data_IF_555924567016
#
_entry.id   IF_555924567016
#
_cell.length_a   1.000
_cell.length_b   1.000
_cell.length_c   1.000
_cell.angle_alpha   90.00
_cell.angle_beta   90.00
_cell.angle_gamma   90.00
#
_symmetry.space_group_name_H-M   'P 1'
#
loop_
_entity.id
_entity.type
_entity.pdbx_description
1 polymer ?
#
# COMPACT_ATOMS: atom_id res chain seq x y z
N UNK A 1 19.05 -6.51 8.54
CA UNK A 1 19.30 -5.48 7.32
C UNK A 1 18.26 -6.70 6.02
N UNK A 2 18.14 -7.51 6.04
CA UNK A 2 16.92 -8.31 4.92
C UNK A 2 15.22 -7.99 5.21
N UNK A 3 14.65 -7.35 6.01
CA UNK A 3 13.45 -7.26 6.36
C UNK A 3 13.28 -5.59 5.88
N UNK A 4 14.34 -4.70 6.26
CA UNK A 4 13.95 -3.50 5.91
C UNK A 4 14.11 -2.94 4.26
N UNK A 5 14.96 -4.00 3.49
CA UNK A 5 14.32 -3.69 1.72
C UNK A 5 13.81 -4.22 1.12
N UNK A 6 12.84 -5.56 2.05
CA UNK A 6 11.52 -5.96 1.58
C UNK A 6 10.65 -4.75 1.48
N UNK A 7 10.06 -4.44 2.84
CA UNK A 7 9.50 -3.43 3.32
C UNK A 7 9.32 -2.20 2.07
N UNK A 8 10.98 -1.63 1.84
CA UNK A 8 11.20 -0.74 0.72
C UNK A 8 10.56 -0.83 -0.30
N UNK A 9 11.01 -2.33 -1.10
CA UNK A 9 10.98 -2.80 -2.35
C UNK A 9 9.02 -3.05 -2.63
N UNK A 10 8.77 -3.30 -1.32
CA UNK A 10 6.68 -3.57 -1.44
C UNK A 10 6.13 -2.13 -1.55
N UNK A 11 6.91 -0.92 -0.91
CA UNK A 11 6.37 0.35 -1.19
C UNK A 11 6.79 1.02 -2.98
N UNK A 12 7.74 0.50 -2.72
CA UNK A 12 8.19 1.03 -4.57
C UNK A 12 7.16 0.39 -5.41
N UNK A 13 6.73 -0.95 -5.17
CA UNK A 13 6.16 -1.34 -6.08
C UNK A 13 4.46 -1.07 -5.83
N UNK A 14 3.76 -0.80 -4.77
CA UNK A 14 2.95 -0.35 -4.59
C UNK A 14 2.63 0.79 -4.95
N UNK A 15 3.75 2.08 -4.78
CA UNK A 15 3.37 3.33 -5.82
C UNK A 15 3.54 3.08 -7.18
N UNK A 16 4.27 2.16 -7.86
CA UNK A 16 4.08 1.99 -8.93
C UNK A 16 2.41 1.25 -9.55
N UNK A 17 2.28 0.73 -8.78
CA UNK A 17 1.10 -0.23 -8.78
C UNK A 17 -0.44 1.15 -8.90
N UNK A 18 -0.35 1.82 -8.06
CA UNK A 18 -1.22 2.96 -7.16
C UNK A 18 -1.22 3.69 -8.60
N UNK A 19 -0.45 4.08 -9.40
CA UNK A 19 -0.07 5.09 -10.90
C UNK A 19 -0.44 4.24 -11.57
N UNK A 20 -0.64 3.36 -12.22
CA UNK A 20 -0.49 2.31 -13.29
C UNK A 20 -2.50 1.81 -12.83
N UNK A 21 -2.58 2.02 -11.63
CA UNK A 21 -4.04 1.30 -11.49
C UNK A 21 -3.74 -0.84 -11.10
N UNK A 22 -4.78 -1.15 -10.72
CA UNK A 22 -4.28 -2.42 -9.61
C UNK A 22 -5.19 -3.36 -10.36
N UNK A 23 -6.05 -3.27 -11.39
CA UNK A 23 -7.50 -3.82 -12.60
C UNK A 23 -6.21 -5.62 -12.44
N UNK A 24 -5.20 -5.67 -13.06
CA UNK A 24 -4.45 -6.92 -13.64
C UNK A 24 -3.66 -7.61 -12.40
N UNK A 25 -3.53 -6.77 -11.06
CA UNK A 25 -2.77 -7.50 -10.11
C UNK A 25 -3.81 -8.77 -9.21
N UNK A 26 -3.23 -9.91 -9.04
CA UNK A 26 -4.16 -10.41 -7.97
C UNK A 26 -4.35 -10.07 -6.62
N UNK A 27 -5.27 -10.34 -6.05
CA UNK A 27 -5.91 -9.44 -5.17
C UNK A 27 -4.76 -9.39 -3.51
N UNK A 28 -4.61 -11.65 -3.63
CA UNK A 28 -2.80 -12.20 -2.84
C UNK A 28 -1.94 -10.95 -3.18
N UNK A 29 -1.76 -10.73 -4.14
CA UNK A 29 -0.30 -10.50 -4.22
C UNK A 29 -0.76 -8.62 -3.92
N UNK A 30 -1.82 -8.22 -3.85
CA UNK A 30 -1.95 -6.90 -3.22
C UNK A 30 -1.70 -6.94 -1.57
N UNK A 31 -2.58 -7.84 -1.37
CA UNK A 31 -2.42 -8.01 0.44
C UNK A 31 -0.85 -8.69 0.25
N UNK A 32 0.01 -9.14 0.01
CA UNK A 32 0.83 -9.40 0.48
C UNK A 32 2.14 -8.74 0.16
N UNK A 33 1.97 -7.84 -0.76
CA UNK A 33 2.67 -6.04 -1.06
C UNK A 33 2.43 -5.60 0.47
N UNK A 34 1.36 -4.90 0.33
CA UNK A 34 0.69 -4.10 1.67
C UNK A 34 1.45 -5.10 3.34
N UNK A 35 1.27 -5.71 3.22
CA UNK A 35 1.94 -6.75 4.75
C UNK A 35 3.11 -6.42 4.46
N UNK A 36 3.98 -6.95 3.95
CA UNK A 36 5.16 -6.44 3.36
C UNK A 36 5.81 -4.82 4.00
N UNK A 37 4.99 -4.21 2.91
CA UNK A 37 5.18 -2.49 3.29
C UNK A 37 5.28 -2.55 4.93
N UNK A 38 4.61 -2.93 5.21
CA UNK A 38 4.60 -2.70 6.98
C UNK A 38 5.38 -3.34 7.54
N UNK A 39 5.71 -4.44 7.42
CA UNK A 39 6.79 -5.15 8.07
C UNK A 39 7.82 -4.74 8.83
N UNK A 40 8.39 -3.71 8.52
CA UNK A 40 9.00 -2.59 9.00
C UNK A 40 8.72 -2.10 11.07
N UNK A 41 7.17 -2.12 10.97
CA UNK A 41 6.57 -1.88 12.31
C UNK A 41 6.41 -3.04 13.44
N UNK A 42 6.96 -2.71 14.51
CA UNK A 42 7.33 -3.39 15.92
C UNK A 42 6.16 -3.82 16.25
N UNK A 43 4.93 -3.21 16.66
CA UNK A 43 4.07 -3.17 17.31
C UNK A 43 2.54 -3.61 16.29
N UNK A 44 2.14 -5.20 16.30
CA UNK A 44 1.46 -5.62 15.84
C UNK A 44 0.41 -4.53 15.32
N UNK A 45 -0.66 -4.25 16.30
CA UNK A 45 -1.66 -3.16 16.35
C UNK A 45 -1.15 -2.35 15.16
N UNK A 46 -0.57 -1.64 14.89
CA UNK A 46 0.03 -0.47 14.27
C UNK A 46 0.28 -1.03 12.71
N UNK A 47 0.76 -2.21 12.21
CA UNK A 47 0.75 -2.82 11.23
C UNK A 47 -0.35 -3.58 10.85
N UNK A 48 -1.11 -3.85 11.78
CA UNK A 48 -2.88 -4.48 11.18
C UNK A 48 -3.47 -3.10 10.78
N UNK A 49 -3.39 -2.18 11.48
CA UNK A 49 -4.62 -0.87 10.85
C UNK A 49 -3.29 0.09 9.64
N UNK A 50 -2.53 -0.05 9.35
CA UNK A 50 -2.20 0.80 8.74
C UNK A 50 -1.89 -0.69 7.11
N UNK A 51 -2.27 -1.71 7.29
CA UNK A 51 -1.87 -2.26 6.17
C UNK A 51 -3.45 -2.41 5.72
N UNK A 52 -4.80 -2.83 6.62
CA UNK A 52 -6.00 -2.43 6.49
C UNK A 52 -6.27 -1.06 5.67
N UNK A 53 -5.73 0.35 6.43
CA UNK A 53 -6.05 1.53 5.50
C UNK A 53 -5.22 1.42 3.88
N UNK A 54 -4.10 0.82 3.93
CA UNK A 54 -3.56 0.52 3.05
C UNK A 54 -4.69 0.04 1.63
N UNK A 55 -5.18 -1.72 1.96
CA UNK A 55 -5.93 -2.08 0.89
C UNK A 55 -7.33 -1.34 1.10
N UNK A 56 -7.78 -0.58 1.98
CA UNK A 56 -8.70 0.03 1.73
C UNK A 56 -8.91 1.18 0.27
N UNK A 57 -7.62 2.15 0.39
CA UNK A 57 -7.38 2.97 -0.20
C UNK A 57 -7.00 2.14 -2.10
N UNK A 58 -6.18 0.96 -2.20
CA UNK A 58 -5.98 0.46 -3.39
C UNK A 58 -7.06 -0.53 -3.39
N UNK A 59 -8.53 -0.91 -2.52
CA UNK A 59 -9.46 -0.84 -3.23
C UNK A 59 -10.21 0.37 -3.84
N UNK A 60 -10.15 1.39 -3.47
CA UNK A 60 -10.68 2.64 -4.45
C UNK A 60 -9.93 2.82 -5.73
N UNK A 61 -8.24 2.58 -6.02
CA UNK A 61 -7.85 2.90 -6.96
C UNK A 61 -8.15 1.34 -7.80
N UNK A 62 -8.66 0.66 -7.37
CA UNK A 62 -9.00 -0.74 -8.49
C UNK A 62 -10.16 -0.82 -9.05
N UNK A 63 -11.21 -0.33 -8.22
CA UNK A 63 -12.49 -0.32 -8.66
C UNK A 63 -13.31 0.87 -8.31
N UNK A 64 -13.12 2.08 -8.41
CA UNK A 64 -13.30 3.38 -8.14
C UNK A 64 -13.73 3.77 -9.70
N UNK A 65 -12.80 3.15 -10.63
CA UNK A 65 -12.96 3.52 -12.30
C UNK A 65 -14.14 2.65 -12.80
N UNK A 66 -14.18 1.53 -12.35
CA UNK A 66 -15.18 0.47 -12.55
C UNK A 66 -16.59 1.13 -12.24
N UNK A 67 -16.85 1.84 -11.23
CA UNK A 67 -18.44 2.13 -10.72
C UNK A 67 -18.21 3.44 -11.03
N UNK A 68 -17.24 4.26 -12.36
CA UNK A 68 -17.54 5.49 -12.57
C UNK A 68 -16.76 6.53 -11.45
N UNK A 69 -16.06 6.09 -10.63
CA UNK A 69 -15.61 7.28 -9.77
C UNK A 69 -14.37 7.37 -10.19
N UNK A 70 -13.79 8.54 -9.19
CA UNK A 70 -12.31 9.07 -9.67
C UNK A 70 -11.53 8.23 -8.89
N UNK A 71 -10.15 7.69 -9.10
CA UNK A 71 -8.88 7.24 -8.68
C UNK A 71 -8.22 7.75 -7.74
N UNK A 72 -8.13 9.52 -8.22
CA UNK A 72 -7.15 10.10 -7.85
C UNK A 72 -7.15 10.29 -6.42
N UNK A 73 -8.19 10.54 -5.97
CA UNK A 73 -8.56 10.23 -3.78
C UNK A 73 -8.15 9.10 -3.86
N UNK A 74 -8.21 7.91 -4.39
CA UNK A 74 -7.43 6.75 -4.05
C UNK A 74 -5.92 6.50 -3.97
N UNK A 75 -5.64 6.95 -4.82
CA UNK A 75 -3.69 7.59 -5.25
C UNK A 75 -2.97 7.97 -4.28
N UNK A 76 -4.06 9.62 -3.76
CA UNK A 76 -3.23 10.36 -2.89
C UNK A 76 -3.09 9.76 -1.38
N UNK A 77 -4.34 8.50 -1.10
CA UNK A 77 -4.52 8.39 0.03
C UNK A 77 -3.37 6.98 0.32
N UNK A 78 -3.12 6.68 -0.93
CA UNK A 78 -1.81 5.44 -0.80
C UNK A 78 -0.39 6.18 -0.70
N UNK A 79 -0.67 7.68 -1.39
CA UNK A 79 0.99 7.66 -1.69
C UNK A 79 1.01 8.22 0.03
N UNK A 80 0.05 9.11 0.27
CA UNK A 80 0.04 9.45 1.98
C UNK A 80 0.77 8.63 2.76
N UNK A 81 -0.12 6.51 3.06
CA UNK A 81 0.09 6.09 3.45
C UNK A 81 1.62 5.43 3.44
N UNK A 82 2.02 5.34 2.23
CA UNK A 82 3.29 4.72 1.92
C UNK A 82 4.38 5.72 2.54
N UNK A 83 4.20 7.60 2.30
CA UNK A 83 4.98 8.06 2.99
C UNK A 83 5.25 8.16 4.40
N UNK A 84 4.12 7.16 5.18
CA UNK A 84 4.04 7.56 6.55
C UNK A 84 4.99 6.12 7.03
N UNK A 85 4.93 5.18 6.43
CA UNK A 85 5.47 3.79 5.86
C UNK A 85 6.82 3.89 6.23
N UNK A 86 7.11 4.61 5.08
CA UNK A 86 9.23 4.95 4.88
C UNK A 86 9.57 6.01 5.94
N UNK A 87 8.37 6.99 6.67
CA UNK A 87 9.12 8.02 7.16
C UNK A 87 9.71 6.93 8.93
N UNK A 88 8.62 5.96 9.08
CA UNK A 88 8.62 5.07 10.58
C UNK A 88 9.95 4.25 10.07
N UNK A 89 9.63 3.68 8.74
CA UNK A 89 10.45 2.43 8.75
C UNK A 89 12.51 2.77 8.94
N UNK A 90 12.47 4.37 8.66
CA UNK A 90 14.05 4.77 8.13
C UNK A 90 14.02 5.85 9.80
N UNK A 91 13.42 6.10 10.16
CA UNK A 91 13.32 6.97 11.48
C UNK A 91 14.29 6.19 12.59
#
# INVERSE_FOLDING_TARGET
MGQHTAAVEAVAELRRLSAAGTMDVEPQDLMRLADQAVSGFDLQKDRKEIADMLLEALTVVRFGPVFGHDALPGRQRVTAILDAIVKATLA
#
